data_IF_936990902406
#
_entry.id   IF_936990902406
#
_cell.length_a   1.000
_cell.length_b   1.000
_cell.length_c   1.000
_cell.angle_alpha   90.00
_cell.angle_beta   90.00
_cell.angle_gamma   90.00
#
_symmetry.space_group_name_H-M   'P 1'
#
loop_
_entity.id
_entity.type
_entity.pdbx_description
1 polymer ?
#
# COMPACT_ATOMS: atom_id res chain seq x y z
N UNK A 1 -17.97 18.87 8.89
CA UNK A 1 -18.07 17.73 8.00
C UNK A 1 -18.72 16.24 8.87
N UNK A 2 -19.25 15.58 8.23
CA UNK A 2 -19.86 14.34 8.72
C UNK A 2 -18.31 13.51 8.81
N UNK A 3 -18.03 12.96 9.96
CA UNK A 3 -16.95 11.69 9.71
C UNK A 3 -16.98 10.87 8.77
N UNK A 4 -15.76 10.31 7.93
CA UNK A 4 -15.72 9.40 7.12
C UNK A 4 -15.34 7.93 7.55
N UNK A 5 -15.71 6.97 7.00
CA UNK A 5 -15.19 5.82 7.84
C UNK A 5 -13.97 5.45 7.00
N UNK A 6 -13.54 4.21 7.35
CA UNK A 6 -11.77 4.12 7.13
C UNK A 6 -12.17 3.65 5.69
N UNK A 7 -13.78 2.46 5.17
CA UNK A 7 -14.24 2.08 4.09
C UNK A 7 -14.55 3.37 3.28
N UNK A 8 -14.83 4.45 3.46
CA UNK A 8 -15.05 5.51 2.64
C UNK A 8 -14.46 5.99 1.98
N UNK A 9 -12.92 6.25 3.07
CA UNK A 9 -11.83 7.01 2.62
C UNK A 9 -10.89 6.59 1.41
N UNK A 10 -10.72 4.90 2.22
CA UNK A 10 -10.29 3.81 0.92
C UNK A 10 -10.70 4.52 -0.56
N UNK A 11 -12.31 4.01 -0.49
CA UNK A 11 -12.97 4.21 -1.69
C UNK A 11 -12.69 5.67 -2.11
N UNK A 12 -12.84 6.70 -1.66
CA UNK A 12 -12.32 8.21 -1.85
C UNK A 12 -10.99 8.30 -2.64
N UNK A 13 -9.95 7.48 -1.64
CA UNK A 13 -8.79 7.82 -2.80
C UNK A 13 -8.47 6.96 -3.92
N UNK A 14 -9.09 5.59 -4.15
CA UNK A 14 -9.14 4.98 -5.38
C UNK A 14 -9.83 5.75 -6.47
N UNK A 15 -11.13 6.28 -6.04
CA UNK A 15 -11.68 7.20 -6.43
C UNK A 15 -11.25 8.23 -7.77
N UNK A 16 -10.66 9.05 -6.03
CA UNK A 16 -9.57 10.32 -6.70
C UNK A 16 -8.60 9.92 -7.90
N UNK A 17 -7.82 9.30 -7.59
CA UNK A 17 -7.09 8.88 -8.16
C UNK A 17 -7.30 7.93 -9.89
N UNK A 18 -8.41 7.17 -10.08
CA UNK A 18 -8.79 6.94 -11.23
C UNK A 18 -9.53 8.06 -11.38
N UNK A 19 -10.16 8.84 -11.17
CA UNK A 19 -10.34 9.83 -12.17
C UNK A 19 -9.42 10.83 -12.70
N UNK A 20 -8.06 10.83 -11.91
CA UNK A 20 -6.74 11.08 -12.84
C UNK A 20 -5.93 10.43 -13.39
N UNK A 21 -6.60 9.17 -13.65
CA UNK A 21 -6.33 8.29 -14.71
C UNK A 21 -5.30 7.41 -14.12
N UNK A 22 -4.93 6.69 -13.11
CA UNK A 22 -4.44 6.10 -13.02
C UNK A 22 -5.29 4.79 -12.57
N UNK A 23 -4.31 3.64 -12.93
CA UNK A 23 -5.21 2.15 -13.42
C UNK A 23 -5.40 1.68 -11.72
N UNK A 24 -6.17 1.46 -11.30
CA UNK A 24 -6.34 0.58 -9.90
C UNK A 24 -6.22 -0.55 -9.70
N UNK A 25 -5.12 -1.00 -9.15
CA UNK A 25 -4.61 -2.28 -8.39
C UNK A 25 -4.89 -3.13 -7.68
N UNK A 26 -4.58 -4.30 -7.80
CA UNK A 26 -4.82 -4.74 -6.41
C UNK A 26 -3.50 -4.46 -5.79
N UNK A 27 -3.94 -4.95 -4.09
CA UNK A 27 -2.75 -4.81 -2.78
C UNK A 27 -2.29 -6.23 -3.19
N UNK A 28 -0.65 -6.56 -2.94
CA UNK A 28 -0.06 -7.22 -2.86
C UNK A 28 -0.06 -8.30 -1.90
N UNK A 29 0.06 -9.62 -2.26
CA UNK A 29 0.54 -10.54 -0.73
C UNK A 29 1.14 -9.82 -0.32
N UNK A 30 1.19 -10.16 1.68
CA UNK A 30 1.84 -9.74 2.40
C UNK A 30 3.05 -10.98 2.60
N UNK A 31 3.60 -11.79 2.03
CA UNK A 31 4.21 -12.94 2.15
C UNK A 31 4.89 -12.19 0.33
N UNK A 32 6.15 -11.46 0.41
CA UNK A 32 6.62 -11.24 -0.85
C UNK A 32 7.07 -12.36 -1.44
N UNK A 33 6.77 -12.39 -2.93
CA UNK A 33 7.37 -13.07 -4.18
C UNK A 33 8.77 -12.48 -4.85
N UNK A 34 9.53 -13.74 -4.57
CA UNK A 34 11.19 -13.70 -5.50
C UNK A 34 11.95 -12.74 -4.58
N UNK A 35 11.24 -12.06 -3.23
CA UNK A 35 12.80 -10.86 -2.56
C UNK A 35 12.79 -12.05 -1.66
N UNK A 36 13.69 -12.45 -1.69
CA UNK A 36 14.41 -13.00 0.13
C UNK A 36 14.46 -12.30 0.73
N UNK A 37 15.29 -10.92 1.04
CA UNK A 37 15.63 -10.21 1.63
C UNK A 37 14.51 -9.62 2.50
N UNK A 38 13.35 -9.55 1.78
CA UNK A 38 11.83 -9.05 2.32
C UNK A 38 11.34 -9.88 3.17
N UNK A 39 10.95 -9.71 4.41
CA UNK A 39 10.31 -10.53 5.47
C UNK A 39 8.32 -10.67 5.18
N UNK A 40 8.05 -9.14 4.95
CA UNK A 40 7.05 -8.65 5.14
C UNK A 40 6.70 -7.31 3.83
N UNK A 41 5.68 -7.52 3.17
CA UNK A 41 5.05 -5.95 2.37
C UNK A 41 5.15 -4.91 3.41
N UNK A 42 6.08 -3.91 3.36
CA UNK A 42 6.02 -2.93 4.79
C UNK A 42 5.45 -1.55 4.37
N UNK A 43 5.41 -1.63 2.53
CA UNK A 43 4.75 -0.30 1.62
C UNK A 43 4.25 -0.49 0.44
N UNK A 44 3.41 0.22 -0.05
CA UNK A 44 2.96 0.14 -1.02
C UNK A 44 3.78 -0.06 -2.56
N UNK A 45 5.40 0.62 -2.11
CA UNK A 45 6.02 0.71 -3.23
C UNK A 45 7.09 -0.51 -3.52
N UNK A 46 6.72 -1.33 -2.02
CA UNK A 46 7.54 -3.02 -2.20
C UNK A 46 6.67 -3.73 -2.86
N UNK A 47 5.59 -3.67 -3.25
CA UNK A 47 4.61 -4.83 -4.07
C UNK A 47 5.20 -4.47 -5.14
N UNK A 48 5.78 -2.86 -5.55
CA UNK A 48 5.61 -2.72 -7.32
C UNK A 48 7.34 -2.52 -7.19
N UNK A 49 8.06 -2.83 -6.90
CA UNK A 49 9.57 -2.72 -6.72
C UNK A 49 10.32 -2.90 -8.24
N UNK A 50 10.07 -4.00 -9.30
CA UNK A 50 10.07 -4.04 -10.13
C UNK A 50 9.54 -3.12 -11.11
N UNK A 51 8.75 -2.40 -11.17
CA UNK A 51 8.22 -1.20 -12.22
C UNK A 51 9.32 -0.01 -11.76
N UNK A 52 9.71 -0.32 -10.60
CA UNK A 52 10.62 0.91 -10.56
C UNK A 52 11.92 0.47 -10.78
N UNK A 53 12.74 -0.29 -10.78
CA UNK A 53 13.95 -0.84 -11.10
C UNK A 53 13.77 -1.01 -12.47
N UNK A 54 12.30 -1.10 -12.94
CA UNK A 54 13.15 -1.70 -14.98
C UNK A 54 12.73 -2.99 -15.45
N UNK A 55 12.72 -3.75 -14.01
CA UNK A 55 12.87 -5.19 -14.25
C UNK A 55 11.83 -5.47 -14.88
N UNK A 56 10.80 -5.28 -14.67
CA UNK A 56 9.09 -5.03 -15.40
C UNK A 56 8.51 -3.87 -15.74
N UNK A 57 7.83 -4.33 -16.69
CA UNK A 57 7.28 -2.95 -17.11
C UNK A 57 5.32 -3.11 -17.01
N UNK A 58 5.45 -1.95 -16.37
CA UNK A 58 3.68 -2.06 -16.03
C UNK A 58 3.26 -1.83 -16.86
N UNK A 59 1.84 -2.53 -17.02
CA UNK A 59 0.67 -2.38 -18.04
C UNK A 59 -0.12 -0.58 -18.68
N UNK A 60 -0.08 0.08 -17.00
CA UNK A 60 -0.12 1.29 -17.11
C UNK A 60 0.89 2.57 -16.34
N UNK A 61 1.24 3.13 -17.08
CA UNK A 61 1.95 4.20 -16.75
C UNK A 61 1.66 5.10 -14.90
N UNK A 62 0.43 4.51 -14.34
CA UNK A 62 0.07 5.53 -13.38
C UNK A 62 -0.59 4.40 -13.33
N UNK A 63 -0.47 4.48 -11.50
CA UNK A 63 -0.91 3.45 -10.78
C UNK A 63 -1.81 3.74 -9.01
N UNK A 64 -2.93 2.89 -8.89
CA UNK A 64 -3.06 3.45 -7.54
C UNK A 64 -3.93 1.98 -6.93
N UNK A 65 -3.51 2.17 -5.35
CA UNK A 65 -4.04 1.24 -4.61
C UNK A 65 -4.21 1.48 -3.14
N UNK A 66 -4.37 -0.14 -2.46
CA UNK A 66 -4.27 0.32 -0.81
C UNK A 66 -3.70 -1.05 -0.82
N UNK A 67 -2.35 -0.67 -0.29
CA UNK A 67 -1.91 -2.11 0.24
C UNK A 67 -2.11 -2.37 1.23
N UNK A 68 -2.11 -3.40 2.07
CA UNK A 68 -1.55 -4.36 3.45
C UNK A 68 -0.48 -4.18 3.68
N UNK A 69 -0.01 -3.76 5.10
CA UNK A 69 1.24 -3.98 5.49
C UNK A 69 1.82 -4.14 6.30
N UNK A 70 2.79 -4.90 7.06
CA UNK A 70 3.52 -5.33 8.13
C UNK A 70 4.76 -4.47 8.36
N UNK A 71 4.57 -4.07 9.51
CA UNK A 71 5.79 -3.10 10.17
C UNK A 71 6.60 -4.02 11.40
N UNK A 72 6.92 -5.26 11.37
CA UNK A 72 7.30 -5.83 12.92
C UNK A 72 8.25 -5.16 13.62
N UNK A 73 9.01 -3.93 13.27
CA UNK A 73 10.07 -3.08 13.79
C UNK A 73 9.13 -1.91 14.60
N UNK A 74 7.77 -1.95 14.50
CA UNK A 74 7.31 -0.84 15.07
C UNK A 74 6.27 -1.81 16.49
N UNK A 75 6.60 -3.00 17.09
CA UNK A 75 6.12 -3.63 17.96
C UNK A 75 6.12 -3.07 18.97
N UNK A 76 7.32 -2.63 19.39
CA UNK A 76 7.56 -1.97 21.36
C UNK A 76 6.85 -0.81 20.86
N UNK A 77 6.35 -0.12 20.05
CA UNK A 77 5.03 1.24 20.27
C UNK A 77 3.90 0.51 19.60
N UNK A 78 3.23 -0.38 19.60
CA UNK A 78 2.11 -0.45 19.66
C UNK A 78 1.38 -0.94 20.96
N UNK A 79 0.34 -0.59 21.42
CA UNK A 79 -0.52 -0.23 22.63
C UNK A 79 0.55 1.49 23.13
N UNK A 80 1.29 1.58 23.39
CA UNK A 80 1.99 2.45 23.99
C UNK A 80 1.54 4.14 23.30
N UNK A 81 1.52 3.95 22.12
CA UNK A 81 1.68 4.69 21.03
C UNK A 81 -0.09 5.21 20.58
N UNK A 82 -0.81 6.18 20.34
CA UNK A 82 -1.60 6.24 19.34
C UNK A 82 -1.86 6.23 17.66
N UNK A 83 -0.76 6.11 17.40
CA UNK A 83 -0.33 5.85 16.00
C UNK A 83 0.28 4.73 15.38
N UNK A 84 1.20 3.72 16.56
CA UNK A 84 2.12 2.87 15.75
C UNK A 84 0.70 1.62 15.67
N UNK A 85 1.01 0.45 14.46
CA UNK A 85 0.70 -0.50 14.35
C UNK A 85 1.63 -1.75 13.55
N UNK A 86 1.18 -2.41 13.80
CA UNK A 86 2.18 -3.74 13.12
C UNK A 86 1.42 -4.27 11.79
N UNK A 87 0.24 -4.35 11.49
CA UNK A 87 -0.44 -4.33 10.63
C UNK A 87 -1.57 -3.29 10.27
N UNK A 88 -1.57 -2.29 8.65
CA UNK A 88 -1.81 -1.40 8.64
C UNK A 88 -2.16 -1.42 6.95
N UNK A 89 -3.18 -0.43 6.31
CA UNK A 89 -3.21 -0.35 4.84
C UNK A 89 -3.02 1.16 4.44
N UNK A 90 -1.77 1.14 3.74
CA UNK A 90 -0.98 1.75 3.00
C UNK A 90 -2.28 2.50 1.08
N UNK A 91 -1.94 3.35 1.50
CA UNK A 91 -3.05 4.15 0.37
C UNK A 91 -1.80 4.48 -0.75
N UNK A 92 -1.78 4.75 -1.61
CA UNK A 92 -0.41 5.05 -2.51
C UNK A 92 -1.49 5.47 -4.41
N UNK A 93 -0.30 5.90 -4.51
CA UNK A 93 -0.46 6.74 -6.29
C UNK A 93 1.13 6.37 -6.71
N UNK A 94 0.92 6.05 -7.33
CA UNK A 94 2.50 5.37 -8.49
C UNK A 94 2.23 5.97 -10.05
#
# INVERSE_FOLDING_TARGET
MKPLTGQQIRMMWLDFFKQKGHLVVEGASLVPRHDPTLLWINSGVAAIKSYFDGSEIPDHKRLTNVQKCIRTNDIENVGYTARHHTFFEMLGNF
#
